data_IF_071220532981
#
_entry.id   IF_071220532981
#
_cell.length_a   1.000
_cell.length_b   1.000
_cell.length_c   1.000
_cell.angle_alpha   90.00
_cell.angle_beta   90.00
_cell.angle_gamma   90.00
#
_symmetry.space_group_name_H-M   'P 1'
#
loop_
_entity.id
_entity.type
_entity.pdbx_description
1 polymer ?
#
# COMPACT_ATOMS: atom_id res chain seq x y z
N UNK A 1 -17.51 -16.81 -4.09
CA UNK A 1 -17.80 -16.06 -2.43
C UNK A 1 -19.03 -15.30 -2.53
N UNK A 2 -20.30 -15.55 -1.72
CA UNK A 2 -21.33 -15.15 -1.55
C UNK A 2 -20.96 -13.18 -1.24
N UNK A 3 -21.56 -12.32 -1.84
CA UNK A 3 -21.36 -10.93 -1.91
C UNK A 3 -21.77 -10.59 -0.14
N UNK A 4 -21.32 -9.87 0.58
CA UNK A 4 -21.54 -9.17 2.20
C UNK A 4 -22.88 -8.72 1.86
N UNK A 5 -23.70 -8.88 3.07
CA UNK A 5 -25.32 -7.69 2.92
C UNK A 5 -24.70 -6.47 3.49
N UNK A 6 -25.53 -6.10 2.83
CA UNK A 6 -25.28 -4.57 1.85
C UNK A 6 -24.34 -3.94 1.34
N UNK A 7 -23.80 -4.92 0.50
CA UNK A 7 -22.96 -4.67 -0.82
C UNK A 7 -23.37 -5.12 -2.10
N UNK A 8 -23.67 -3.71 -2.89
CA UNK A 8 -24.24 -3.97 -4.36
C UNK A 8 -22.39 -3.64 -5.40
N UNK A 9 -21.83 -4.59 -5.97
CA UNK A 9 -21.14 -4.88 -7.20
C UNK A 9 -21.34 -3.59 -7.89
N UNK A 10 -20.10 -2.79 -8.05
CA UNK A 10 -20.31 -1.74 -9.12
C UNK A 10 -19.91 -2.62 -10.74
N UNK A 11 -19.54 -3.49 -11.06
CA UNK A 11 -20.04 -4.47 -11.97
C UNK A 11 -21.00 -5.57 -11.98
N UNK A 12 -21.57 -5.73 -13.18
CA UNK A 12 -22.81 -6.84 -13.68
C UNK A 12 -22.00 -8.03 -13.68
N UNK A 13 -22.72 -9.12 -13.37
CA UNK A 13 -22.55 -10.66 -13.65
C UNK A 13 -22.08 -10.99 -15.31
N UNK A 14 -22.75 -10.18 -16.11
CA UNK A 14 -21.85 -10.55 -17.73
C UNK A 14 -20.36 -9.75 -17.72
N UNK A 15 -20.44 -8.33 -16.94
CA UNK A 15 -19.02 -7.73 -16.99
C UNK A 15 -17.89 -8.60 -16.29
N UNK A 16 -18.07 -9.75 -15.29
CA UNK A 16 -17.95 -10.52 -14.26
C UNK A 16 -17.61 -11.58 -15.19
N UNK A 17 -18.40 -12.50 -16.03
CA UNK A 17 -17.70 -13.45 -16.65
C UNK A 17 -17.09 -13.17 -18.53
N UNK A 18 -17.04 -11.62 -18.69
CA UNK A 18 -16.06 -10.99 -19.80
C UNK A 18 -14.88 -11.41 -19.41
N UNK A 19 -14.87 -10.85 -18.23
CA UNK A 19 -13.23 -10.36 -17.72
C UNK A 19 -12.48 -11.71 -17.67
N UNK A 20 -13.37 -12.54 -16.75
CA UNK A 20 -12.35 -13.72 -16.77
C UNK A 20 -12.21 -14.58 -17.86
N UNK A 21 -13.01 -14.87 -18.79
CA UNK A 21 -12.40 -15.16 -20.43
C UNK A 21 -11.50 -14.76 -20.93
N UNK A 22 -11.07 -13.16 -21.09
CA UNK A 22 -9.92 -12.49 -21.43
C UNK A 22 -8.54 -12.61 -20.82
N UNK A 23 -8.58 -13.11 -19.37
CA UNK A 23 -7.64 -12.98 -18.81
C UNK A 23 -6.59 -14.04 -18.36
N UNK A 24 -7.24 -15.48 -18.80
CA UNK A 24 -6.44 -16.73 -18.80
C UNK A 24 -5.56 -17.18 -19.05
N UNK A 25 -4.90 -16.97 -20.05
CA UNK A 25 -3.60 -17.14 -21.50
C UNK A 25 -2.41 -16.82 -20.52
N UNK A 26 -2.15 -15.91 -19.33
CA UNK A 26 -0.58 -15.50 -18.77
C UNK A 26 0.14 -16.88 -18.41
N UNK A 27 1.21 -16.82 -18.60
CA UNK A 27 2.34 -17.81 -17.54
C UNK A 27 2.75 -17.45 -15.79
N UNK A 28 2.20 -18.35 -15.50
CA UNK A 28 2.72 -18.59 -13.88
C UNK A 28 3.71 -17.61 -13.15
N UNK A 29 4.37 -15.84 -12.90
CA UNK A 29 5.17 -15.76 -12.62
C UNK A 29 6.67 -16.05 -12.12
N UNK A 30 5.89 -17.75 -11.19
CA UNK A 30 7.36 -18.30 -10.56
C UNK A 30 7.24 -19.41 -11.36
N UNK A 31 7.31 -19.40 -12.21
CA UNK A 31 7.74 -20.62 -13.03
C UNK A 31 8.69 -20.16 -14.38
N UNK A 32 8.73 -18.60 -14.39
CA UNK A 32 9.76 -17.91 -15.37
C UNK A 32 11.00 -17.34 -14.72
N UNK A 33 11.27 -17.16 -13.27
CA UNK A 33 12.16 -17.28 -12.48
C UNK A 33 12.13 -17.46 -11.33
N UNK A 34 13.46 -18.01 -10.34
CA UNK A 34 13.78 -18.56 -9.40
C UNK A 34 14.02 -17.57 -8.19
N UNK A 35 13.32 -17.71 -7.10
CA UNK A 35 13.67 -16.93 -5.65
C UNK A 35 15.14 -16.36 -5.67
N UNK A 36 16.35 -17.17 -5.71
CA UNK A 36 17.37 -17.00 -5.70
C UNK A 36 17.82 -15.62 -6.52
N UNK A 37 17.34 -16.15 -7.86
CA UNK A 37 17.38 -15.21 -9.24
C UNK A 37 17.14 -13.55 -8.97
N UNK A 38 15.68 -13.61 -8.89
CA UNK A 38 15.19 -12.23 -8.01
C UNK A 38 16.12 -11.93 -7.16
N UNK A 39 16.49 -12.08 -5.82
CA UNK A 39 17.10 -11.86 -4.53
C UNK A 39 18.86 -11.78 -5.22
N UNK A 40 19.23 -12.58 -5.60
CA UNK A 40 20.73 -11.78 -6.63
C UNK A 40 21.16 -10.91 -7.03
N UNK A 41 19.82 -10.14 -7.93
CA UNK A 41 19.58 -9.01 -8.91
C UNK A 41 19.32 -8.26 -8.02
N UNK A 42 18.69 -8.02 -6.89
CA UNK A 42 18.44 -7.46 -6.14
C UNK A 42 19.70 -6.72 -4.60
N UNK A 43 20.68 -8.15 -4.22
CA UNK A 43 21.79 -7.46 -3.67
C UNK A 43 22.93 -6.78 -4.29
N UNK A 44 22.69 -7.22 -5.76
CA UNK A 44 23.61 -6.65 -6.84
C UNK A 44 23.43 -4.81 -6.92
N UNK A 45 22.15 -4.24 -6.35
CA UNK A 45 22.03 -2.97 -6.37
C UNK A 45 22.45 -2.89 -5.33
N UNK A 46 22.09 -3.16 -3.71
CA UNK A 46 22.35 -2.59 -2.79
C UNK A 46 23.11 -3.32 -1.26
N UNK A 47 23.31 -4.47 -2.08
CA UNK A 47 23.91 -5.60 -1.01
C UNK A 47 23.38 -6.49 -0.21
N UNK A 48 23.86 -7.50 0.30
CA UNK A 48 23.45 -8.49 1.34
C UNK A 48 23.05 -8.23 2.37
N UNK A 49 23.64 -7.40 2.97
CA UNK A 49 23.39 -6.50 4.22
C UNK A 49 22.01 -5.69 4.50
N UNK A 50 21.76 -5.02 3.51
CA UNK A 50 20.59 -4.21 3.13
C UNK A 50 19.79 -5.20 2.71
N UNK A 51 19.71 -6.47 1.91
CA UNK A 51 18.77 -7.31 1.65
C UNK A 51 18.23 -8.15 2.60
N UNK A 52 18.79 -8.47 3.53
CA UNK A 52 18.69 -9.09 4.72
C UNK A 52 17.85 -8.35 5.50
N UNK A 53 17.92 -6.74 5.89
CA UNK A 53 17.19 -6.32 6.26
C UNK A 53 15.82 -6.09 5.94
N UNK A 54 15.47 -6.03 4.65
CA UNK A 54 14.38 -5.83 3.75
C UNK A 54 13.89 -7.26 3.89
N UNK A 55 14.40 -8.75 3.43
CA UNK A 55 13.61 -9.76 3.66
C UNK A 55 12.99 -10.17 5.25
N UNK A 56 13.56 -9.81 6.09
CA UNK A 56 12.89 -9.59 7.35
C UNK A 56 12.05 -8.84 7.93
N UNK A 57 11.75 -7.89 7.07
CA UNK A 57 10.94 -6.45 7.34
C UNK A 57 9.34 -6.75 6.99
N UNK A 58 8.44 -6.56 8.13
CA UNK A 58 7.48 -6.34 8.19
C UNK A 58 6.40 -5.13 8.56
N UNK A 59 5.89 -4.83 7.03
CA UNK A 59 5.42 -4.00 6.69
C UNK A 59 3.56 -3.94 6.60
N UNK A 60 3.14 -3.37 7.21
CA UNK A 60 1.63 -3.03 7.40
C UNK A 60 1.17 -1.97 6.50
N UNK A 61 -0.06 -2.16 5.48
CA UNK A 61 -0.59 -0.98 5.07
C UNK A 61 -1.91 -1.15 4.72
N UNK A 62 -2.21 0.33 6.06
CA UNK A 62 -3.81 0.20 5.99
C UNK A 62 -4.33 0.87 5.13
N UNK A 63 -4.88 0.38 4.31
CA UNK A 63 -5.56 0.89 2.77
C UNK A 63 -4.79 0.98 1.93
N UNK A 64 -5.68 0.40 1.16
CA UNK A 64 -4.96 0.16 -0.50
C UNK A 64 -5.34 1.02 -1.63
N UNK A 65 -5.32 2.23 -1.40
CA UNK A 65 -6.05 3.46 -2.30
C UNK A 65 -4.82 4.20 -2.79
N UNK A 66 -4.85 4.92 -3.24
CA UNK A 66 -3.36 5.29 -4.61
C UNK A 66 -2.20 6.09 -3.64
N UNK A 67 -1.98 6.40 -2.54
CA UNK A 67 -0.89 5.83 -1.62
C UNK A 67 -0.58 4.43 -1.55
N UNK A 68 -1.46 3.64 -0.58
CA UNK A 68 -0.93 2.45 -0.03
C UNK A 68 -0.89 1.46 -1.32
N UNK A 69 -1.46 1.43 -2.31
CA UNK A 69 -1.53 0.51 -3.79
C UNK A 69 -0.15 1.26 -4.42
N UNK A 70 0.62 2.21 -4.53
CA UNK A 70 1.98 2.70 -4.58
C UNK A 70 2.78 2.44 -3.49
N UNK A 71 2.60 2.63 -2.38
CA UNK A 71 3.23 1.73 -1.20
C UNK A 71 3.77 0.27 -1.67
N UNK A 72 3.28 -0.50 -1.47
CA UNK A 72 2.82 -1.66 -1.49
C UNK A 72 4.07 -1.72 -3.18
N UNK A 73 3.23 -1.47 -4.25
CA UNK A 73 4.46 -1.86 -5.39
C UNK A 73 5.80 -1.38 -5.13
N UNK A 74 6.08 -0.36 -4.49
CA UNK A 74 7.56 0.18 -3.98
C UNK A 74 7.99 -0.78 -3.47
N UNK A 75 7.61 -1.13 -2.51
CA UNK A 75 8.44 -2.18 -1.25
C UNK A 75 8.11 -3.29 -1.86
N UNK A 76 7.06 -4.05 -2.40
CA UNK A 76 7.65 -5.07 -3.51
C UNK A 76 8.83 -5.16 -4.34
N UNK A 77 9.07 -3.85 -5.31
CA UNK A 77 10.18 -4.13 -6.13
C UNK A 77 11.18 -4.10 -5.28
N UNK A 78 11.34 -3.60 -4.25
CA UNK A 78 12.85 -3.72 -3.45
C UNK A 78 12.91 -4.85 -2.61
N UNK A 79 11.83 -6.21 -3.00
CA UNK A 79 11.89 -7.01 -2.28
C UNK A 79 11.80 -6.86 -0.58
N UNK A 80 10.87 -6.25 -0.06
CA UNK A 80 10.48 -6.30 1.28
C UNK A 80 9.95 -7.82 1.53
N UNK A 81 9.94 -8.34 2.40
CA UNK A 81 9.83 -10.41 2.66
C UNK A 81 8.72 -10.00 3.06
N UNK A 82 7.77 -9.17 3.79
CA UNK A 82 6.43 -9.55 4.29
C UNK A 82 5.58 -8.16 4.21
N UNK A 83 4.73 -8.30 3.24
CA UNK A 83 3.71 -7.23 3.60
C UNK A 83 2.47 -7.71 4.10
N UNK A 84 1.17 -7.17 4.65
CA UNK A 84 0.35 -6.97 5.49
C UNK A 84 -0.59 -5.92 4.88
N UNK A 85 -1.49 -6.01 3.39
CA UNK A 85 -2.61 -5.18 3.02
C UNK A 85 -4.25 -5.54 3.54
N UNK A 86 -4.61 -4.18 4.29
CA UNK A 86 -5.98 -4.52 4.83
C UNK A 86 -6.64 -2.87 3.97
N UNK A 87 -7.71 -3.70 3.69
CA UNK A 87 -8.96 -2.41 2.82
C UNK A 87 -9.70 -3.59 2.74
N UNK A 88 -10.85 -2.75 2.95
CA UNK A 88 -12.49 -3.61 2.86
C UNK A 88 -13.37 -2.96 1.30
N UNK A 89 -12.78 -2.43 0.62
CA UNK A 89 -13.25 -1.58 -0.50
C UNK A 89 -13.06 -2.86 -1.79
N UNK A 90 -13.67 -2.33 -2.69
CA UNK A 90 -13.65 -2.64 -4.39
C UNK A 90 -13.00 -1.72 -5.36
N UNK A 91 -12.33 -2.39 -6.13
CA UNK A 91 -11.59 -1.46 -7.00
C UNK A 91 -13.23 -0.50 -8.22
N UNK A 92 -12.90 0.45 -8.00
CA UNK A 92 -13.55 1.24 -8.68
C UNK A 92 -13.03 1.66 -10.09
N UNK A 93 -14.27 1.68 -11.14
CA UNK A 93 -13.65 2.78 -12.52
C UNK A 93 -12.61 4.16 -12.09
N UNK A 94 -13.62 4.89 -11.08
CA UNK A 94 -12.53 6.33 -10.72
C UNK A 94 -11.45 6.03 -9.63
N UNK A 95 -10.72 5.07 -9.39
CA UNK A 95 -10.10 4.78 -8.99
C UNK A 95 -8.67 4.95 -9.80
N UNK A 96 -8.96 3.98 -11.21
CA UNK A 96 -7.64 3.73 -12.17
C UNK A 96 -6.91 4.99 -12.45
N UNK A 97 -7.15 6.09 -12.19
CA UNK A 97 -6.76 7.64 -12.32
C UNK A 97 -5.26 7.40 -11.69
N UNK A 98 -5.19 7.27 -10.34
CA UNK A 98 -4.05 7.17 -9.20
C UNK A 98 -3.96 6.03 -8.45
N UNK A 99 -4.60 4.64 -8.61
CA UNK A 99 -4.10 3.77 -7.84
C UNK A 99 -3.59 2.27 -8.77
N UNK A 100 -2.55 1.43 -8.51
CA UNK A 100 -1.81 0.29 -9.23
C UNK A 100 -2.83 -0.66 -8.84
N UNK A 101 -4.18 -0.46 -9.98
CA UNK A 101 -5.35 -0.97 -10.23
C UNK A 101 -5.18 -1.05 -12.25
N UNK A 102 -5.13 -1.86 -12.99
CA UNK A 102 -5.73 -2.61 -14.10
C UNK A 102 -7.15 -2.36 -14.32
N UNK A 103 -7.41 -1.91 -15.62
CA UNK A 103 -9.29 -2.68 -16.13
C UNK A 103 -9.55 -3.48 -15.94
N UNK A 104 -8.77 -4.77 -15.76
CA UNK A 104 -9.15 -6.63 -15.47
C UNK A 104 -9.80 -6.35 -13.78
N UNK A 105 -9.15 -5.49 -12.88
CA UNK A 105 -9.30 -5.76 -11.78
C UNK A 105 -10.55 -5.21 -10.96
N UNK A 106 -11.44 -3.88 -11.94
CA UNK A 106 -12.81 -3.20 -11.73
C UNK A 106 -13.59 -4.32 -11.06
N UNK A 107 -14.55 -4.18 -10.04
CA UNK A 107 -15.11 -4.96 -9.38
C UNK A 107 -14.81 -5.89 -8.01
N UNK A 108 -12.99 -6.44 -8.29
CA UNK A 108 -12.35 -7.26 -7.40
C UNK A 108 -12.20 -6.23 -6.12
N UNK A 109 -11.85 -7.17 -4.63
CA UNK A 109 -11.76 -6.49 -3.59
C UNK A 109 -10.18 -5.65 -3.90
N UNK A 110 -10.03 -4.74 -3.55
CA UNK A 110 -8.92 -3.71 -3.83
C UNK A 110 -7.37 -5.02 -2.95
N UNK A 111 -7.37 -5.24 -1.68
CA UNK A 111 -6.57 -6.26 -1.19
C UNK A 111 -6.38 -7.42 -2.07
N UNK A 112 -7.11 -8.54 -2.60
CA UNK A 112 -7.20 -9.26 -3.30
C UNK A 112 -6.16 -8.85 -5.39
N UNK A 113 -6.84 -7.84 -5.79
CA UNK A 113 -6.38 -7.19 -6.72
C UNK A 113 -5.07 -6.92 -6.78
N UNK A 114 -4.77 -6.22 -5.46
CA UNK A 114 -3.08 -5.72 -5.36
C UNK A 114 -2.50 -6.92 -4.89
N UNK A 115 -2.49 -7.74 -4.28
CA UNK A 115 -1.83 -9.00 -4.20
C UNK A 115 -1.71 -9.74 -5.23
N UNK A 116 -2.98 -9.82 -6.22
CA UNK A 116 -2.51 -10.60 -7.67
C UNK A 116 -1.36 -9.65 -8.77
N UNK A 117 -1.53 -8.54 -8.12
CA UNK A 117 -0.57 -7.82 -9.26
C UNK A 117 0.70 -7.24 -8.94
N UNK A 118 0.94 -7.56 -7.10
CA UNK A 118 2.29 -7.68 -6.64
C UNK A 118 2.91 -8.92 -7.21
N UNK A 119 2.38 -10.30 -7.26
CA UNK A 119 2.95 -11.22 -7.19
C UNK A 119 3.29 -11.20 -8.99
N UNK A 120 2.72 -10.20 -9.76
CA UNK A 120 3.51 -10.34 -11.23
C UNK A 120 4.88 -9.40 -10.74
N UNK A 121 4.68 -9.06 -10.02
CA UNK A 121 6.38 -7.76 -9.66
C UNK A 121 7.28 -8.72 -9.06
N UNK A 122 6.80 -9.36 -7.73
CA UNK A 122 7.82 -10.61 -7.46
C UNK A 122 6.53 -11.44 -6.49
N UNK A 123 7.17 -12.74 -7.08
CA UNK A 123 6.47 -13.63 -7.00
C UNK A 123 6.64 -14.45 -5.23
N UNK A 124 7.58 -13.95 -4.80
CA UNK A 124 8.31 -14.26 -3.56
C UNK A 124 8.13 -13.31 -2.63
N UNK A 125 7.66 -12.15 -2.52
CA UNK A 125 7.21 -11.54 -1.55
C UNK A 125 5.73 -12.17 -0.82
N UNK A 126 5.94 -12.33 0.40
CA UNK A 126 4.98 -12.75 1.40
C UNK A 126 3.73 -11.83 1.32
N UNK A 127 2.87 -11.94 1.21
CA UNK A 127 1.97 -10.86 0.94
C UNK A 127 0.33 -11.64 2.05
N UNK A 128 0.52 -10.82 2.77
CA UNK A 128 -0.81 -11.32 3.25
C UNK A 128 -1.79 -10.46 3.29
N UNK A 129 -3.11 -10.70 3.27
CA UNK A 129 -4.39 -9.70 3.28
C UNK A 129 -5.37 -9.81 4.10
N UNK A 130 -6.35 -8.85 4.37
CA UNK A 130 -7.28 -8.71 5.14
C UNK A 130 -8.08 -7.79 4.61
N UNK A 131 -9.26 -8.65 4.59
CA UNK A 131 -10.30 -7.63 3.45
C UNK A 131 -11.22 -7.47 4.45
N UNK A 132 -11.06 -6.10 5.29
CA UNK A 132 -11.97 -5.84 6.64
C UNK A 132 -11.79 -4.46 6.64
N UNK A 133 -12.66 -3.77 7.41
CA UNK A 133 -12.96 -2.37 7.67
C UNK A 133 -11.89 -2.28 9.05
N UNK A 134 -10.81 -1.24 8.88
CA UNK A 134 -10.12 -1.09 10.42
C UNK A 134 -11.32 -0.47 11.49
N UNK A 135 -11.00 -0.47 12.69
CA UNK A 135 -11.69 -0.21 13.83
C UNK A 135 -10.92 -0.37 14.79
N UNK A 136 -10.94 0.71 15.99
CA UNK A 136 -10.24 0.89 17.25
C UNK A 136 -9.91 -0.29 17.75
N UNK A 137 -11.32 -1.16 17.88
CA UNK A 137 -11.20 -2.60 18.31
C UNK A 137 -10.78 -3.61 17.43
N UNK A 138 -10.17 -3.41 16.60
CA UNK A 138 -9.36 -5.05 15.82
C UNK A 138 -7.65 -4.19 15.77
N UNK A 139 -7.81 -2.84 15.47
CA UNK A 139 -6.02 -2.06 15.50
C UNK A 139 -4.97 -3.46 16.00
N UNK A 140 -5.08 -3.80 17.14
CA UNK A 140 -3.79 -4.61 17.73
C UNK A 140 -4.05 -5.83 16.98
N UNK A 141 -5.55 -6.73 17.09
CA UNK A 141 -5.25 -7.62 16.23
C UNK A 141 -4.75 -7.83 14.25
N UNK A 142 -5.24 -6.58 14.27
CA UNK A 142 -4.76 -6.55 12.72
C UNK A 142 -3.03 -6.22 12.43
N UNK A 143 -2.41 -5.29 13.04
CA UNK A 143 -1.20 -5.13 13.22
C UNK A 143 -0.36 -5.14 14.97
N UNK A 144 -0.69 -6.10 15.43
CA UNK A 144 0.31 -6.64 16.65
C UNK A 144 1.55 -6.88 16.40
N UNK A 145 1.82 -7.93 14.87
CA UNK A 145 3.43 -8.09 14.41
C UNK A 145 3.83 -7.71 13.72
N UNK A 146 3.56 -6.13 13.20
CA UNK A 146 4.30 -4.88 12.16
C UNK A 146 5.21 -4.69 13.32
N UNK A 147 6.20 -4.22 11.99
CA UNK A 147 7.48 -3.57 12.52
C UNK A 147 7.11 -2.31 12.37
N UNK A 148 6.31 -2.21 11.13
CA UNK A 148 6.03 -0.58 10.30
C UNK A 148 4.64 -0.81 10.12
N UNK A 149 4.02 0.55 10.48
CA UNK A 149 2.44 0.74 9.79
C UNK A 149 2.90 1.88 9.37
N UNK A 150 2.07 1.85 7.80
CA UNK A 150 1.58 2.46 6.62
C UNK A 150 0.28 2.88 6.87
N UNK A 151 -0.24 3.98 7.48
CA UNK A 151 -1.20 4.56 7.11
C UNK A 151 -1.58 5.23 5.72
N UNK A 152 -2.93 4.58 5.16
CA UNK A 152 -3.00 5.23 3.58
C UNK A 152 -4.38 5.62 3.03
N UNK A 153 -5.14 6.16 4.69
CA UNK A 153 -6.67 5.94 4.53
C UNK A 153 -6.82 7.66 3.67
N UNK A 154 -8.20 7.34 3.08
CA UNK A 154 -8.52 9.13 2.46
C UNK A 154 -9.27 9.93 3.13
N UNK A 155 -9.68 8.59 3.94
CA UNK A 155 -11.00 10.00 5.00
C UNK A 155 -9.93 10.29 6.26
N UNK A 156 -10.09 11.70 6.70
CA UNK A 156 -9.70 12.28 8.10
C UNK A 156 -9.74 11.86 8.98
N UNK A 157 -11.11 11.15 9.32
CA UNK A 157 -11.59 10.73 10.44
C UNK A 157 -10.98 9.36 10.45
N UNK A 158 -10.74 8.67 9.52
CA UNK A 158 -10.26 7.19 9.90
C UNK A 158 -8.93 7.09 10.11
N UNK A 159 -7.93 8.16 9.35
CA UNK A 159 -6.72 8.74 9.66
C UNK A 159 -6.50 9.03 10.86
N UNK A 160 -7.33 9.62 11.65
CA UNK A 160 -7.15 10.25 13.05
C UNK A 160 -7.14 8.93 13.91
N UNK A 161 -8.46 8.23 13.47
CA UNK A 161 -8.70 6.74 14.38
C UNK A 161 -7.07 6.04 14.34
N UNK A 162 -6.63 5.39 13.42
CA UNK A 162 -6.03 4.83 13.50
C UNK A 162 -4.18 5.37 13.61
N UNK A 163 -4.39 6.56 13.39
CA UNK A 163 -2.80 6.90 14.48
C UNK A 163 -3.19 7.10 15.70
N UNK A 164 -4.64 7.36 16.47
CA UNK A 164 -4.29 7.30 18.16
C UNK A 164 -4.03 6.05 18.51
N UNK A 165 -4.86 5.33 17.57
CA UNK A 165 -4.96 3.33 17.74
C UNK A 165 -3.57 2.93 17.51
N UNK A 166 -2.45 3.12 16.84
CA UNK A 166 -1.71 2.95 17.16
C UNK A 166 -0.56 3.29 18.41
N UNK A 167 -0.85 4.07 18.18
CA UNK A 167 0.29 4.93 19.19
C UNK A 167 -0.32 4.69 20.36
N UNK A 168 -1.58 4.44 21.06
CA UNK A 168 -1.90 3.97 22.46
C UNK A 168 -2.00 2.30 22.16
N UNK A 169 -1.77 2.00 21.99
CA UNK A 169 -1.96 -0.04 21.41
C UNK A 169 -0.75 -0.41 21.56
N UNK A 170 -0.05 0.39 20.30
CA UNK A 170 1.34 -0.50 19.40
C UNK A 170 2.31 0.20 19.98
N UNK A 171 2.34 1.02 21.02
CA UNK A 171 3.66 2.05 21.16
C UNK A 171 5.15 1.63 20.65
N UNK A 172 5.27 0.44 19.89
CA UNK A 172 6.37 0.45 19.44
C UNK A 172 6.82 -0.05 18.04
N UNK A 173 5.93 -0.18 17.34
CA UNK A 173 5.53 0.27 16.19
C UNK A 173 6.29 1.68 15.46
N UNK A 174 6.36 1.39 14.46
CA UNK A 174 6.80 2.74 13.45
C UNK A 174 5.06 3.04 12.60
N UNK A 175 4.28 4.31 12.80
CA UNK A 175 3.51 4.55 12.18
C UNK A 175 4.39 5.65 11.07
N UNK A 176 4.15 5.40 9.58
CA UNK A 176 4.15 6.55 8.77
C UNK A 176 2.79 7.04 8.06
N UNK A 177 2.59 8.20 8.43
CA UNK A 177 1.22 8.50 7.39
C UNK A 177 1.34 9.88 6.39
N UNK A 178 0.31 9.97 5.41
CA UNK A 178 0.57 11.06 4.70
C UNK A 178 -1.10 12.13 4.92
N UNK A 179 -1.19 12.89 4.29
CA UNK A 179 -1.47 14.14 3.89
C UNK A 179 -0.88 14.93 3.23
N UNK A 180 -1.90 15.99 2.20
CA UNK A 180 -1.50 17.16 1.52
C UNK A 180 -0.97 16.44 0.13
N UNK A 181 -1.71 16.23 -1.00
CA UNK A 181 -1.35 15.42 -2.10
C UNK A 181 -2.20 16.06 -3.20
N UNK A 182 -3.08 16.67 -2.86
CA UNK A 182 -4.14 16.78 -3.71
C UNK A 182 -3.94 17.93 -4.96
N UNK A 183 -4.39 17.92 -6.65
CA UNK A 183 -4.35 18.80 -7.53
C UNK A 183 -2.77 18.78 -8.20
N UNK A 184 -2.12 19.38 -8.56
CA UNK A 184 -1.19 19.75 -9.11
C UNK A 184 0.18 20.44 -8.84
N UNK A 185 -0.13 20.96 -7.59
CA UNK A 185 1.08 22.06 -7.29
C UNK A 185 2.55 21.37 -7.53
N UNK A 186 3.34 22.29 -6.93
CA UNK A 186 4.76 21.50 -6.84
C UNK A 186 5.27 20.70 -5.97
N UNK A 187 5.66 19.90 -6.91
CA UNK A 187 6.79 18.27 -5.50
C UNK A 187 7.36 18.87 -4.44
N UNK A 188 8.27 20.03 -5.05
CA UNK A 188 9.11 20.72 -4.34
C UNK A 188 8.50 21.26 -2.79
N UNK A 189 7.25 21.28 -2.83
CA UNK A 189 6.19 21.47 -1.78
C UNK A 189 6.17 20.25 -0.28
N UNK A 190 6.75 19.12 -1.12
CA UNK A 190 6.19 17.66 -0.15
C UNK A 190 7.27 17.52 0.60
N UNK A 191 7.32 17.11 1.73
CA UNK A 191 8.36 17.05 2.83
C UNK A 191 8.15 15.72 3.31
N UNK A 192 8.57 15.21 3.98
CA UNK A 192 8.52 14.17 5.29
C UNK A 192 9.32 14.95 6.59
N UNK A 193 8.78 14.63 7.69
CA UNK A 193 8.98 14.87 8.90
C UNK A 193 8.64 14.04 9.73
N UNK A 194 9.65 14.11 11.07
CA UNK A 194 9.31 13.04 12.41
C UNK A 194 8.48 14.37 12.96
N UNK A 195 6.85 13.61 13.30
CA UNK A 195 6.12 13.86 14.53
C UNK A 195 6.63 14.09 15.63
N UNK A 196 6.93 12.82 15.96
CA UNK A 196 7.09 11.93 17.22
C UNK A 196 8.60 10.66 16.99
N UNK A 197 8.58 10.46 18.43
CA UNK A 197 9.50 9.19 17.94
C UNK A 197 9.69 7.92 17.04
N UNK A 198 8.17 7.84 17.22
CA UNK A 198 7.67 6.70 16.53
C UNK A 198 6.11 7.27 15.11
N UNK A 199 6.38 8.56 15.06
CA UNK A 199 5.74 9.07 14.24
C UNK A 199 6.10 9.86 13.15
N UNK A 200 6.19 9.42 11.49
CA UNK A 200 6.75 10.11 10.50
C UNK A 200 5.28 10.26 9.84
N UNK A 201 5.82 11.47 8.82
CA UNK A 201 4.54 12.06 8.12
C UNK A 201 5.40 12.77 6.83
N UNK A 202 4.29 12.56 5.70
CA UNK A 202 4.83 13.04 4.34
C UNK A 202 3.65 13.61 3.73
N UNK A 203 4.12 14.57 2.80
CA UNK A 203 3.10 15.37 2.34
C UNK A 203 3.53 16.76 2.36
N UNK A 204 2.49 17.84 1.77
CA UNK A 204 2.51 19.21 1.72
C UNK A 204 1.55 19.66 3.17
N UNK A 205 0.92 18.84 3.93
CA UNK A 205 0.05 18.92 4.96
C UNK A 205 -0.63 20.25 4.93
N UNK A 206 -0.94 20.87 3.40
CA UNK A 206 -1.89 21.87 3.27
C UNK A 206 -3.45 21.41 2.30
N UNK A 207 -3.04 20.43 1.59
CA UNK A 207 -3.92 20.33 0.24
C UNK A 207 -4.81 19.60 0.36
N UNK A 208 -6.53 19.74 0.12
CA UNK A 208 -7.67 18.83 0.02
C UNK A 208 -8.01 18.65 -1.28
N UNK A 209 -8.12 17.92 -1.68
CA UNK A 209 -9.57 17.50 -3.19
C UNK A 209 -10.53 18.39 -3.25
N UNK A 210 -10.79 18.87 -4.06
CA UNK A 210 -11.74 19.91 -4.51
C UNK A 210 -11.67 19.71 -6.03
N UNK A 211 -13.26 19.91 -6.28
CA UNK A 211 -13.53 20.23 -7.64
C UNK A 211 -12.39 20.86 -8.81
N UNK A 212 -11.82 20.46 -9.53
CA UNK A 212 -10.88 20.86 -10.75
C UNK A 212 -9.26 20.12 -10.17
N UNK A 213 -9.46 20.29 -8.81
CA UNK A 213 -8.17 19.86 -7.86
C UNK A 213 -7.87 18.65 -7.44
N UNK A 214 -8.70 17.66 -7.61
CA UNK A 214 -8.66 16.17 -7.30
C UNK A 214 -7.38 15.48 -7.10
N UNK A 215 -7.22 14.27 -6.98
CA UNK A 215 -6.02 13.50 -6.24
C UNK A 215 -5.76 13.03 -7.63
N UNK A 216 -4.29 13.38 -8.36
CA UNK A 216 -3.59 13.09 -9.64
C UNK A 216 -2.79 11.70 -9.44
N UNK A 217 -2.35 10.69 -10.27
CA UNK A 217 -1.67 9.93 -10.34
C UNK A 217 0.05 10.43 -9.94
N UNK A 218 0.89 11.33 -10.60
CA UNK A 218 1.62 12.12 -10.53
C UNK A 218 1.65 12.15 -8.82
N UNK A 219 1.36 13.25 -8.39
CA UNK A 219 1.30 13.89 -7.15
C UNK A 219 0.89 13.04 -6.02
N UNK A 220 0.04 12.27 -6.31
CA UNK A 220 -0.29 10.85 -5.21
C UNK A 220 1.43 10.31 -5.51
N UNK A 221 1.64 10.20 -6.05
CA UNK A 221 2.67 9.01 -6.53
C UNK A 221 4.26 9.75 -5.77
N UNK A 222 4.49 10.95 -6.06
CA UNK A 222 5.47 11.61 -4.70
C UNK A 222 5.07 11.30 -3.46
N UNK A 223 3.88 11.67 -3.00
CA UNK A 223 4.14 11.30 -1.93
C UNK A 223 3.87 10.27 -1.53
N UNK A 224 3.39 9.18 -2.13
CA UNK A 224 3.10 7.43 -1.53
C UNK A 224 4.65 6.99 -2.00
N UNK A 225 5.60 7.54 -2.80
CA UNK A 225 6.69 7.31 -3.03
C UNK A 225 7.90 7.94 -1.76
N UNK A 226 7.55 9.16 -1.28
CA UNK A 226 7.94 9.74 -0.06
C UNK A 226 7.86 8.37 0.97
N UNK A 227 6.36 7.82 1.29
CA UNK A 227 6.02 7.10 2.57
C UNK A 227 6.69 5.99 2.78
N UNK A 228 7.05 5.44 0.77
CA UNK A 228 7.12 4.14 0.53
C UNK A 228 9.32 4.24 1.01
N UNK A 229 9.55 5.44 0.38
CA UNK A 229 11.01 5.61 1.36
C UNK A 229 11.20 5.69 2.62
N UNK A 230 10.62 6.49 3.30
CA UNK A 230 10.84 6.67 4.56
C UNK A 230 10.43 5.05 5.37
N UNK A 231 9.68 3.85 5.02
CA UNK A 231 9.42 3.32 5.55
C UNK A 231 10.84 2.14 5.39
N UNK A 232 11.25 2.54 4.16
CA UNK A 232 12.59 1.63 3.30
C UNK A 232 13.48 1.85 4.68
N UNK A 233 13.84 3.56 4.69
CA UNK A 233 14.56 4.01 5.51
C UNK A 233 15.00 3.54 6.95
N UNK A 234 13.42 3.42 7.71
CA UNK A 234 13.45 2.68 8.83
C UNK A 234 13.68 1.38 9.05
N UNK A 235 13.39 0.48 8.11
CA UNK A 235 13.43 -0.97 7.83
C UNK A 235 15.25 -1.09 7.75
N UNK A 236 16.27 -0.09 7.26
CA UNK A 236 17.31 -0.05 7.42
C UNK A 236 18.15 1.01 8.62
N UNK A 237 17.16 0.94 9.43
CA UNK A 237 17.29 1.62 10.39
C UNK A 237 17.65 3.58 10.53
N UNK A 238 17.59 3.98 10.05
CA UNK A 238 17.67 5.34 9.61
C UNK A 238 16.40 6.31 9.85
N UNK A 239 16.56 7.16 10.77
CA UNK A 239 15.12 7.58 11.43
C UNK A 239 15.32 8.75 11.00
N UNK A 240 16.12 9.50 10.66
CA UNK A 240 15.86 10.91 10.68
C UNK A 240 15.19 11.47 9.26
N UNK A 241 14.05 12.42 9.30
CA UNK A 241 13.37 12.95 8.31
C UNK A 241 13.41 14.00 7.86
#
# INVERSE_FOLDING_TARGET
MPIPAGFTPSADDAQLAARDAAFHGTPDPTTLVSEREIRDALIERHTEATQSKLDNAHVAIAGCGGLGSTVAVALTRIGVGHLHLVDFDRVDMTNLNRQQYFLKDVGQYKTEALRANLAQINPFVDVRIDTVKVTDENVAELFGDADIICEAFDVPENKTLLVNAVLEQLPDAKLVSASGMAGFRSSNLISTRRVSRNFYFCGDGETAPVPGAGLMAPRVGVVACQEANMITRLILDEEDA
#
